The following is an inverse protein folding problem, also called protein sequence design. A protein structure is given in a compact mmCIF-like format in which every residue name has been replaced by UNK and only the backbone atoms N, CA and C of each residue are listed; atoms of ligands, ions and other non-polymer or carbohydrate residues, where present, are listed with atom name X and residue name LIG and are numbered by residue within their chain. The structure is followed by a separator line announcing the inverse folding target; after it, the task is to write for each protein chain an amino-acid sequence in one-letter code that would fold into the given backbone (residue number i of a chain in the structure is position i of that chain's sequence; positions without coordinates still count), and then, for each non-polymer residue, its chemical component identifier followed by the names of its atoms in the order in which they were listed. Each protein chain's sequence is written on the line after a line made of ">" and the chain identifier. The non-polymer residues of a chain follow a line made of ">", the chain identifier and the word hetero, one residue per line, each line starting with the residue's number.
data_IF_326565783072
#
_entry.id   IF_326565783072
#
_cell.length_a   1.000
_cell.length_b   1.000
_cell.length_c   1.000
_cell.angle_alpha   90.00
_cell.angle_beta   90.00
_cell.angle_gamma   90.00
#
_symmetry.space_group_name_H-M   'P 1'
#
loop_
_entity.id
_entity.type
_entity.pdbx_description
1 polymer ?
#
# COMPACT_ATOMS: atom_id res chain seq x y z
N UNK A 1 -21.82 -29.37 -8.98
CA UNK A 1 -22.25 -28.26 -9.45
C UNK A 1 -21.28 -26.76 -7.98
N UNK A 2 -21.03 -25.88 -8.10
CA UNK A 2 -20.47 -25.04 -7.28
C UNK A 2 -21.78 -23.85 -6.45
N UNK A 3 -22.16 -24.30 -5.25
CA UNK A 3 -23.01 -23.31 -4.84
C UNK A 3 -22.35 -22.33 -4.42
N UNK A 4 -21.28 -21.82 -4.56
CA UNK A 4 -20.83 -20.69 -4.01
C UNK A 4 -20.90 -19.15 -5.49
N UNK A 5 -22.09 -18.84 -4.70
CA UNK A 5 -22.57 -17.53 -5.26
C UNK A 5 -21.45 -16.67 -5.60
N UNK A 6 -20.31 -16.13 -6.81
CA UNK A 6 -19.35 -15.14 -7.24
C UNK A 6 -20.01 -13.74 -6.18
N UNK A 7 -19.51 -13.46 -5.24
CA UNK A 7 -19.44 -11.92 -4.94
C UNK A 7 -19.04 -10.93 -5.84
N UNK A 8 -20.10 -10.23 -5.92
CA UNK A 8 -19.78 -9.22 -7.33
C UNK A 8 -18.93 -8.41 -6.84
N UNK A 9 -18.14 -7.80 -7.52
CA UNK A 9 -16.81 -7.36 -7.26
C UNK A 9 -17.32 -5.76 -6.90
N UNK A 10 -17.80 -5.03 -5.88
CA UNK A 10 -18.09 -3.78 -5.32
C UNK A 10 -17.27 -3.09 -6.14
N UNK A 11 -18.08 -2.12 -7.00
CA UNK A 11 -16.93 -0.92 -7.06
C UNK A 11 -17.20 0.24 -6.00
N UNK A 12 -15.82 0.36 -5.49
CA UNK A 12 -15.14 1.52 -4.39
C UNK A 12 -15.52 2.98 -5.40
N UNK A 13 -16.74 3.76 -4.49
CA UNK A 13 -16.82 4.77 -4.96
C UNK A 13 -15.80 5.80 -5.11
N UNK A 14 -15.66 7.04 -6.05
CA UNK A 14 -14.96 7.76 -5.73
C UNK A 14 -14.80 8.95 -4.91
N UNK A 15 -14.05 9.10 -3.76
CA UNK A 15 -13.44 10.06 -3.02
C UNK A 15 -14.32 11.65 -3.80
N UNK A 16 -14.92 11.72 -2.59
CA UNK A 16 -16.16 13.21 -2.99
C UNK A 16 -15.71 14.45 -2.72
N UNK A 17 -14.22 14.35 -1.99
CA UNK A 17 -13.38 15.76 -2.13
C UNK A 17 -12.41 15.66 -3.21
N UNK A 18 -11.15 14.83 -3.31
CA UNK A 18 -10.57 14.49 -4.39
C UNK A 18 -10.83 13.79 -5.59
N UNK A 19 -11.59 12.85 -5.72
CA UNK A 19 -12.33 12.14 -7.06
C UNK A 19 -11.15 11.53 -7.13
N UNK A 20 -10.12 10.68 -6.24
CA UNK A 20 -9.43 9.93 -6.35
C UNK A 20 -10.14 8.17 -5.90
N UNK A 21 -9.44 7.25 -6.87
CA UNK A 21 -10.04 5.94 -6.32
C UNK A 21 -9.09 5.21 -5.65
N UNK A 22 -8.12 6.18 -5.07
CA UNK A 22 -6.79 5.54 -4.03
C UNK A 22 -7.26 5.83 -2.64
N UNK A 23 -7.76 6.79 -2.15
CA UNK A 23 -8.52 7.51 -1.05
C UNK A 23 -9.22 6.57 -0.61
N UNK A 24 -10.57 6.11 -1.00
CA UNK A 24 -11.43 5.08 -0.36
C UNK A 24 -10.98 3.71 -0.20
N UNK A 25 -9.73 3.51 -0.90
CA UNK A 25 -9.20 2.37 -0.69
C UNK A 25 -8.05 2.27 1.16
N UNK A 26 -7.53 3.70 1.08
CA UNK A 26 -6.60 3.59 2.19
C UNK A 26 -7.97 4.07 3.16
N UNK A 27 -8.20 4.69 3.42
CA UNK A 27 -9.84 4.69 4.49
C UNK A 27 -10.16 3.52 4.83
N UNK A 28 -10.57 2.76 3.77
CA UNK A 28 -11.30 1.13 3.98
C UNK A 28 -10.26 0.27 4.86
N UNK A 29 -8.79 0.22 4.65
CA UNK A 29 -8.03 -0.13 4.99
C UNK A 29 -7.60 0.15 6.54
N UNK A 30 -7.50 1.56 6.80
CA UNK A 30 -6.74 2.32 7.69
C UNK A 30 -7.73 2.15 9.23
N UNK A 31 -9.14 1.95 8.33
CA UNK A 31 -10.35 2.06 9.35
C UNK A 31 -10.07 0.59 10.49
N UNK A 32 -10.83 0.70 12.03
CA UNK A 32 -10.85 -0.31 12.67
C UNK A 32 -12.11 -0.09 12.56
N UNK A 33 -12.80 -1.69 13.42
CA UNK A 33 -14.16 -1.49 13.96
C UNK A 33 -15.27 -0.67 13.18
N UNK A 34 -15.15 -0.79 11.80
CA UNK A 34 -16.70 -0.09 11.31
C UNK A 34 -16.58 1.47 11.51
N UNK A 35 -15.39 2.21 12.38
CA UNK A 35 -15.50 3.44 12.55
C UNK A 35 -15.18 4.74 11.23
N UNK A 36 -15.77 4.48 10.25
CA UNK A 36 -15.12 4.97 9.05
C UNK A 36 -14.87 6.65 8.91
N UNK A 37 -16.20 7.17 9.66
CA UNK A 37 -16.00 8.59 9.84
C UNK A 37 -14.42 9.17 10.53
N UNK A 38 -14.07 8.30 11.11
CA UNK A 38 -13.15 8.86 12.17
C UNK A 38 -11.76 8.46 10.81
N UNK A 39 -11.66 7.35 10.41
CA UNK A 39 -10.93 6.89 9.21
C UNK A 39 -10.78 8.19 8.18
N UNK A 40 -11.66 8.64 7.60
CA UNK A 40 -11.74 9.65 7.01
C UNK A 40 -11.23 10.87 7.08
N UNK A 41 -11.51 11.49 8.56
CA UNK A 41 -11.61 12.77 9.45
C UNK A 41 -9.32 12.64 9.47
N UNK A 42 -9.21 11.30 9.82
CA UNK A 42 -7.43 11.05 10.07
C UNK A 42 -7.37 11.32 8.36
N UNK A 43 -7.34 10.93 7.35
CA UNK A 43 -6.79 10.88 6.02
C UNK A 43 -6.64 12.24 5.43
N UNK A 44 -8.09 12.98 5.65
CA UNK A 44 -8.62 14.52 5.45
C UNK A 44 -7.67 14.86 6.41
N UNK A 45 -7.21 15.34 6.93
CA UNK A 45 -6.26 15.83 7.94
C UNK A 45 -4.97 16.07 7.75
N UNK A 46 -4.50 14.37 7.30
CA UNK A 46 -3.10 14.14 6.42
C UNK A 46 -2.72 14.79 5.04
N UNK A 47 -3.98 15.09 4.59
CA UNK A 47 -3.76 15.80 2.92
C UNK A 47 -3.79 17.14 3.33
N UNK A 48 -4.84 17.48 3.72
CA UNK A 48 -4.69 18.81 4.19
C UNK A 48 -3.17 19.29 4.92
N UNK A 49 -2.59 18.65 5.59
CA UNK A 49 -1.22 18.75 6.06
C UNK A 49 0.40 19.22 5.02
N UNK A 50 -0.48 18.13 3.86
CA UNK A 50 0.31 17.99 2.69
C UNK A 50 -0.08 19.39 1.94
N UNK A 51 -0.93 19.69 1.75
CA UNK A 51 -0.74 20.90 0.87
C UNK A 51 -0.39 22.41 2.01
N UNK A 52 -0.35 22.24 3.55
CA UNK A 52 -0.23 23.45 4.05
C UNK A 52 1.88 23.41 3.55
N UNK A 53 2.32 22.51 3.49
CA UNK A 53 3.86 22.17 3.70
C UNK A 53 4.29 22.12 2.50
N UNK A 54 3.59 21.90 1.24
CA UNK A 54 4.19 21.87 -0.24
C UNK A 54 3.31 23.32 -1.04
N UNK A 55 3.96 23.30 -2.09
CA UNK A 55 3.21 23.84 -2.92
C UNK A 55 2.60 23.19 -4.19
N UNK A 56 2.75 21.89 -4.36
CA UNK A 56 2.50 21.32 -5.17
C UNK A 56 0.76 20.43 -4.63
N UNK A 57 0.47 20.35 -5.20
CA UNK A 57 -1.34 19.51 -5.48
C UNK A 57 -1.18 18.67 -4.63
N UNK A 58 -1.72 18.20 -3.36
CA UNK A 58 -1.62 17.02 -2.70
C UNK A 58 -1.76 15.82 -3.03
N UNK A 59 -2.53 15.88 -3.96
CA UNK A 59 -2.96 14.56 -4.77
C UNK A 59 -2.06 14.36 -5.45
N UNK A 60 -0.96 14.98 -6.37
CA UNK A 60 -0.39 14.42 -6.85
C UNK A 60 1.28 14.10 -6.26
N UNK A 61 1.30 14.39 -4.97
CA UNK A 61 2.66 13.86 -4.12
C UNK A 61 1.95 12.91 -3.25
N UNK A 62 0.50 12.38 -3.16
CA UNK A 62 0.01 11.40 -2.48
C UNK A 62 0.09 10.18 -3.42
N UNK A 63 -0.50 10.48 -4.99
CA UNK A 63 -0.19 9.73 -5.86
C UNK A 63 1.29 9.22 -6.29
N UNK A 64 1.86 9.97 -6.18
CA UNK A 64 3.52 9.80 -6.44
C UNK A 64 4.39 8.89 -4.86
N UNK A 65 3.37 8.93 -4.21
CA UNK A 65 4.24 8.40 -3.47
C UNK A 65 3.89 6.95 -2.71
N UNK A 66 2.16 6.79 -3.48
CA UNK A 66 1.42 5.34 -3.23
C UNK A 66 2.89 4.72 -4.80
N UNK A 67 3.17 4.99 -5.64
CA UNK A 67 3.90 4.66 -7.06
C UNK A 67 5.18 4.60 -6.39
N UNK A 68 5.75 5.32 -5.81
CA UNK A 68 7.14 4.91 -5.62
C UNK A 68 7.20 3.57 -3.84
N UNK A 69 5.97 3.23 -3.00
CA UNK A 69 5.70 2.16 -2.18
C UNK A 69 5.49 1.30 -3.15
N UNK A 70 4.89 0.98 -4.59
CA UNK A 70 4.61 -0.39 -5.10
C UNK A 70 5.73 -1.19 -5.51
N UNK A 71 5.39 -2.23 -5.06
CA UNK A 71 6.42 -3.43 -5.34
C UNK A 71 5.85 -4.06 -6.70
N UNK A 72 6.88 -4.02 -7.63
CA UNK A 72 7.23 -4.60 -8.98
C UNK A 72 7.24 -6.23 -9.09
N UNK A 73 7.82 -6.68 -8.14
CA UNK A 73 8.01 -8.17 -7.73
C UNK A 73 7.79 -8.62 -6.53
N UNK A 74 7.64 -10.11 -5.82
CA UNK A 74 7.34 -10.16 -4.44
C UNK A 74 7.68 -11.98 -4.69
N UNK A 75 7.80 -12.32 -3.40
CA UNK A 75 8.43 -13.90 -3.06
C UNK A 75 7.11 -14.83 -2.79
N UNK A 76 7.10 -15.95 -3.49
CA UNK A 76 6.15 -16.60 -3.18
C UNK A 76 6.51 -18.14 -2.61
N UNK A 77 6.29 -18.59 -1.70
CA UNK A 77 6.39 -20.08 -1.05
C UNK A 77 5.86 -20.77 -2.37
N UNK A 78 6.57 -22.25 -2.62
CA UNK A 78 6.17 -23.04 -3.42
C UNK A 78 6.85 -24.44 -3.02
N UNK A 79 5.79 -25.26 -2.68
CA UNK A 79 6.27 -26.74 -2.28
C UNK A 79 6.76 -27.54 -3.71
N UNK A 80 8.09 -28.01 -4.16
CA UNK A 80 8.23 -28.82 -5.02
C UNK A 80 9.36 -30.23 -4.70
N UNK A 81 8.92 -31.12 -4.74
CA UNK A 81 8.98 -32.46 -4.22
C UNK A 81 9.77 -32.67 -3.13
N UNK A 82 8.79 -32.25 -2.39
CA UNK A 82 8.64 -31.85 -0.90
C UNK A 82 9.48 -30.98 0.02
N UNK A 83 10.37 -30.32 -0.55
CA UNK A 83 11.40 -29.06 -0.67
C UNK A 83 10.35 -27.93 -0.95
N UNK A 84 10.47 -26.44 -0.15
CA UNK A 84 9.66 -25.32 -0.23
C UNK A 84 10.76 -24.26 -0.16
N UNK A 85 10.75 -23.89 -1.44
CA UNK A 85 11.07 -23.13 -2.59
C UNK A 85 10.49 -21.29 -2.37
N UNK A 86 11.57 -20.50 -2.40
CA UNK A 86 11.04 -19.03 -2.35
C UNK A 86 11.13 -18.39 -3.89
N UNK A 87 9.99 -18.22 -4.33
CA UNK A 87 9.72 -18.39 -6.01
C UNK A 87 9.49 -16.83 -6.34
N UNK A 88 10.31 -15.62 -6.95
CA UNK A 88 10.04 -14.80 -7.01
C UNK A 88 8.87 -14.72 -8.41
N UNK A 89 7.79 -13.58 -8.19
CA UNK A 89 6.75 -13.24 -8.74
C UNK A 89 6.47 -11.86 -9.11
N UNK A 90 6.29 -11.53 -10.55
CA UNK A 90 5.71 -10.40 -10.86
C UNK A 90 4.78 -9.76 -9.99
N UNK A 91 3.85 -9.00 -9.85
CA UNK A 91 3.12 -8.40 -9.16
C UNK A 91 2.30 -7.70 -9.68
N UNK A 92 0.74 -8.20 -10.17
CA UNK A 92 -0.55 -7.50 -10.58
C UNK A 92 -0.94 -6.33 -10.14
N UNK A 93 -0.68 -5.19 -10.72
CA UNK A 93 -0.81 -3.64 -10.60
C UNK A 93 -2.24 -3.85 -9.67
N UNK A 94 -3.37 -4.17 -9.18
CA UNK A 94 -4.37 -4.40 -8.09
C UNK A 94 -3.93 -4.78 -6.59
N UNK A 95 -3.26 -5.89 -6.81
CA UNK A 95 -2.30 -6.62 -5.73
C UNK A 95 -1.00 -5.28 -5.21
N UNK A 96 -0.44 -4.59 -6.32
CA UNK A 96 0.77 -3.77 -6.00
C UNK A 96 0.01 -2.72 -5.65
N UNK A 97 -1.03 -2.20 -5.40
CA UNK A 97 -1.38 -0.74 -4.80
C UNK A 97 -1.72 -1.11 -3.35
N UNK A 98 -3.07 -2.47 -3.22
CA UNK A 98 -3.46 -3.35 -1.95
C UNK A 98 -1.73 -3.42 -0.82
N UNK A 99 -0.89 -3.55 -1.95
CA UNK A 99 0.51 -3.97 -0.59
C UNK A 99 1.18 -2.76 -0.34
N UNK A 100 0.90 -1.67 -1.39
CA UNK A 100 1.76 -0.48 -1.11
C UNK A 100 0.60 0.28 0.07
N UNK A 101 -0.68 0.15 0.11
CA UNK A 101 -1.61 1.04 0.42
C UNK A 101 -1.24 0.06 2.53
N UNK A 102 -1.21 -1.05 2.42
CA UNK A 102 -1.31 -2.01 3.82
C UNK A 102 0.38 -1.31 4.46
N UNK A 103 1.10 -1.14 3.37
CA UNK A 103 2.42 -1.16 3.92
C UNK A 103 2.82 0.08 4.57
N UNK A 104 2.21 1.44 3.90
CA UNK A 104 2.11 2.99 4.15
C UNK A 104 1.05 2.68 5.31
N UNK A 105 0.86 2.16 5.48
CA UNK A 105 -0.25 2.09 7.04
C UNK A 105 0.25 1.40 8.17
N UNK A 106 1.21 0.21 7.72
CA UNK A 106 1.86 -0.62 9.11
C UNK A 106 3.27 -0.19 9.42
N UNK A 107 3.77 1.06 8.71
CA UNK A 107 5.40 1.95 8.30
C UNK A 107 4.58 2.90 9.43
N UNK A 108 3.06 3.77 8.79
CA UNK A 108 2.47 4.80 9.60
C UNK A 108 2.40 4.27 11.16
N UNK A 109 2.10 3.55 11.50
CA UNK A 109 1.38 2.97 13.04
C UNK A 109 2.45 2.50 13.48
N UNK A 110 4.37 2.37 13.51
CA UNK A 110 5.01 2.38 13.97
C UNK A 110 5.90 3.82 14.09
N UNK A 111 5.34 4.69 14.04
CA UNK A 111 5.89 6.06 13.83
C UNK A 111 5.93 6.46 15.12
N UNK A 112 6.50 7.67 16.04
CA UNK A 112 6.08 7.85 17.04
C UNK A 112 5.35 9.17 17.79
N UNK A 113 5.18 9.58 16.66
CA UNK A 113 3.92 10.63 15.86
C UNK A 113 2.49 10.44 17.37
N UNK A 114 2.36 11.55 18.00
CA UNK A 114 1.01 11.26 18.51
C UNK A 114 -0.51 11.23 17.95
N UNK A 115 -0.82 11.91 16.88
CA UNK A 115 -1.81 11.59 16.06
C UNK A 115 -1.50 10.83 14.99
N UNK A 116 -2.50 9.79 14.42
CA UNK A 116 -2.36 9.22 13.55
C UNK A 116 -2.59 9.85 12.17
N UNK A 117 -3.23 11.03 11.84
CA UNK A 117 -2.70 12.12 10.71
C UNK A 117 -1.03 12.67 10.68
N UNK A 118 -0.68 12.90 11.73
CA UNK A 118 0.50 13.28 11.44
C UNK A 118 1.49 12.20 10.99
N UNK A 119 1.50 10.68 11.60
CA UNK A 119 1.89 9.45 11.13
C UNK A 119 1.90 9.05 9.81
N UNK A 120 0.92 9.71 9.44
CA UNK A 120 0.21 9.29 7.63
C UNK A 120 0.95 10.06 7.16
N UNK A 121 1.05 11.76 7.41
CA UNK A 121 1.48 12.47 6.39
C UNK A 121 3.21 12.56 6.37
N UNK A 122 3.73 12.09 7.71
CA UNK A 122 5.47 12.30 7.57
C UNK A 122 5.47 10.55 6.96
N UNK A 123 4.75 10.12 7.12
CA UNK A 123 5.47 8.67 6.27
C UNK A 123 4.98 8.88 4.32
N UNK A 124 3.81 9.64 4.15
CA UNK A 124 3.58 9.92 2.59
C UNK A 124 5.13 10.71 2.38
N UNK A 125 5.05 12.00 2.98
CA UNK A 125 6.17 12.45 2.45
C UNK A 125 7.27 12.00 2.70
N UNK A 126 8.14 11.21 3.30
CA UNK A 126 9.27 10.62 3.20
C UNK A 126 9.15 9.68 2.12
N UNK A 127 8.36 9.37 1.44
CA UNK A 127 7.69 7.97 0.35
C UNK A 127 7.99 8.96 -0.81
N UNK A 128 7.47 10.06 -0.35
CA UNK A 128 7.07 10.83 -1.63
C UNK A 128 8.93 11.41 -2.01
N UNK A 129 9.53 11.26 -0.84
CA UNK A 129 11.25 11.53 -1.34
C UNK A 129 12.23 10.30 -0.86
N UNK A 130 10.89 9.61 -1.44
CA UNK A 130 11.98 7.73 -1.79
C UNK A 130 12.31 7.37 -0.11
N UNK A 131 12.14 7.98 0.62
CA UNK A 131 12.45 7.45 2.05
C UNK A 131 11.49 6.86 3.39
N UNK A 132 12.05 6.64 4.33
CA UNK A 132 10.53 6.12 4.97
C UNK A 132 10.43 4.73 5.34
N UNK A 133 9.78 3.82 5.94
CA UNK A 133 9.82 2.51 6.14
C UNK A 133 9.02 1.86 5.25
N UNK A 134 7.89 2.21 4.39
CA UNK A 134 7.34 1.76 3.85
C UNK A 134 8.05 1.98 2.13
N UNK A 135 8.91 2.20 2.12
CA UNK A 135 10.07 2.81 0.65
C UNK A 135 11.18 1.65 0.83
N UNK A 136 11.39 1.50 2.43
CA UNK A 136 12.26 0.27 2.75
C UNK A 136 12.20 -0.71 2.58
N UNK A 137 10.58 -1.29 3.10
CA UNK A 137 9.77 -2.50 3.05
C UNK A 137 9.51 -2.95 1.84
N UNK A 138 9.54 -2.14 0.72
CA UNK A 138 9.45 -2.72 -0.73
C UNK A 138 11.20 -2.90 -1.13
N UNK A 139 11.83 -2.49 -0.83
CA UNK A 139 13.36 -2.80 -1.42
C UNK A 139 13.79 -4.04 -0.51
N UNK A 140 13.38 -4.18 0.77
CA UNK A 140 13.74 -5.74 1.28
C UNK A 140 12.98 -6.17 0.79
N UNK A 141 11.79 -6.81 -0.25
CA UNK A 141 10.88 -7.86 -0.81
C UNK A 141 11.57 -7.48 -2.13
N UNK A 142 11.90 -7.01 -2.89
CA UNK A 142 13.09 -6.85 -4.06
C UNK A 142 13.83 -7.19 -3.83
N UNK A 143 14.74 -6.72 -3.07
CA UNK A 143 15.99 -7.75 -2.45
C UNK A 143 15.83 -8.89 -2.16
N UNK A 144 14.95 -9.59 -1.56
CA UNK A 144 14.39 -10.85 -1.40
C UNK A 144 14.44 -11.57 -2.68
N UNK A 145 13.13 -11.12 -3.30
CA UNK A 145 13.23 -11.40 -4.84
C UNK A 145 14.13 -11.49 -6.22
N UNK A 146 15.73 -10.72 -5.88
CA UNK A 146 16.96 -10.72 -6.35
C UNK A 146 17.37 -11.76 -5.93
N UNK A 147 17.72 -12.04 -4.73
CA UNK A 147 18.25 -13.10 -3.80
C UNK A 147 17.66 -14.66 -4.39
N UNK A 148 16.85 -14.69 -4.91
CA UNK A 148 16.00 -16.01 -4.64
C UNK A 148 15.55 -16.14 -6.35
N UNK A 149 16.20 -15.01 -7.25
CA UNK A 149 15.78 -15.18 -8.65
C UNK A 149 16.76 -16.46 -9.52
N UNK A 150 17.34 -17.33 -8.99
CA UNK A 150 17.63 -18.65 -9.46
C UNK A 150 16.45 -19.73 -9.52
N UNK A 151 15.37 -19.53 -8.55
CA UNK A 151 14.40 -20.39 -8.33
C UNK A 151 13.08 -20.06 -8.98
N UNK A 152 13.19 -18.81 -10.07
CA UNK A 152 12.08 -18.26 -10.77
C UNK A 152 11.68 -19.20 -12.05
N UNK A 153 12.52 -20.24 -11.96
CA UNK A 153 12.11 -21.53 -13.76
C UNK A 153 11.04 -22.04 -12.96
N UNK A 154 10.59 -22.04 -11.47
CA UNK A 154 9.50 -23.18 -10.72
C UNK A 154 8.28 -21.93 -10.72
N UNK A 155 8.22 -21.14 -11.40
CA UNK A 155 7.44 -20.17 -11.99
C UNK A 155 5.94 -20.94 -12.72
N UNK A 156 4.89 -20.54 -12.37
CA UNK A 156 3.45 -20.94 -13.47
C UNK A 156 2.72 -20.37 -13.69
#
# INVERSE_FOLDING_TARGET
>A
MSRKKSSSKKNISLDAKYKSPIIPKLINSLMYDGKKTIAEKIVYDAIDKIKSKSKDEPITIFNQAITNIKPTVEVRSRRVGGATYQVPVEVKSKRSQALAIRWLIDASRKRKDKKMSDKIFNEIFDAYQNRGSAIKKKEDTHKMAESNKAFAHFTW
#
